data_IF_113817067330
#
_entry.id   IF_113817067330
#
_cell.length_a   1.000
_cell.length_b   1.000
_cell.length_c   1.000
_cell.angle_alpha   90.00
_cell.angle_beta   90.00
_cell.angle_gamma   90.00
#
_symmetry.space_group_name_H-M   'P 1'
#
loop_
_entity.id
_entity.type
_entity.pdbx_description
1 polymer ?
#
# COMPACT_ATOMS: atom_id res chain seq x y z
N UNK A 1 -18.86 4.80 8.58
CA UNK A 1 -18.68 3.39 8.53
C UNK A 1 -17.97 3.65 9.70
N UNK A 2 -18.42 2.72 10.73
CA UNK A 2 -17.36 2.30 12.23
C UNK A 2 -15.87 2.15 11.63
N UNK A 3 -14.85 2.41 12.56
CA UNK A 3 -13.60 2.05 13.01
C UNK A 3 -13.25 0.25 13.42
N UNK A 4 -14.46 -0.32 13.35
CA UNK A 4 -14.78 -1.23 13.28
C UNK A 4 -14.95 -2.22 11.71
N UNK A 5 -15.49 -1.79 11.60
CA UNK A 5 -16.20 -2.08 9.75
C UNK A 5 -15.13 -1.74 8.95
N UNK A 6 -14.61 -1.29 9.28
CA UNK A 6 -12.77 -0.66 7.95
C UNK A 6 -12.11 -1.67 8.47
N UNK A 7 -11.87 -2.11 9.78
CA UNK A 7 -10.28 -3.00 10.10
C UNK A 7 -11.04 -4.63 9.74
N UNK A 8 -12.59 -4.87 10.10
CA UNK A 8 -13.10 -6.26 9.76
C UNK A 8 -12.99 -6.51 7.90
N UNK A 9 -13.28 -5.14 7.81
CA UNK A 9 -13.29 -5.06 6.35
C UNK A 9 -11.69 -5.73 5.05
N UNK A 10 -10.80 -5.14 6.04
CA UNK A 10 -9.44 -5.27 5.11
C UNK A 10 -8.99 -6.49 5.41
N UNK A 11 -9.37 -7.21 6.64
CA UNK A 11 -8.81 -8.41 7.75
C UNK A 11 -9.82 -9.11 6.30
N UNK A 12 -10.82 -9.24 6.45
CA UNK A 12 -12.12 -10.26 5.29
C UNK A 12 -11.51 -9.93 4.24
N UNK A 13 -11.39 -8.90 3.40
CA UNK A 13 -10.45 -8.91 2.18
C UNK A 13 -8.91 -9.18 1.92
N UNK A 14 -8.48 -9.53 2.66
CA UNK A 14 -6.85 -10.11 2.81
C UNK A 14 -7.20 -11.75 3.14
N UNK A 15 -8.21 -12.29 3.96
CA UNK A 15 -8.51 -14.06 4.45
C UNK A 15 -9.01 -14.56 3.10
N UNK A 16 -9.82 -13.54 2.50
CA UNK A 16 -10.67 -14.18 0.78
C UNK A 16 -9.48 -14.05 0.19
N UNK A 17 -9.39 -13.51 -0.22
CA UNK A 17 -7.54 -12.83 -1.52
C UNK A 17 -6.44 -14.26 -0.78
N UNK A 18 -6.29 -14.60 0.32
CA UNK A 18 -5.24 -15.30 0.36
C UNK A 18 -5.75 -17.18 0.29
N UNK A 19 -7.07 -17.29 0.45
CA UNK A 19 -8.22 -18.32 0.26
C UNK A 19 -8.32 -18.41 -0.82
N UNK A 20 -8.85 -17.82 -1.67
CA UNK A 20 -8.16 -17.90 -3.53
C UNK A 20 -7.59 -18.19 -3.67
N UNK A 21 -6.19 -17.72 -3.50
CA UNK A 21 -5.26 -17.76 -3.84
C UNK A 21 -4.86 -19.39 -4.23
N UNK A 22 -4.67 -19.56 -2.54
CA UNK A 22 -4.99 -20.91 -1.88
C UNK A 22 -5.65 -22.26 -2.88
N UNK A 23 -6.61 -21.83 -2.89
CA UNK A 23 -7.49 -22.92 -3.45
C UNK A 23 -7.34 -22.65 -5.01
N UNK A 24 -6.35 -22.08 -5.72
CA UNK A 24 -6.36 -22.50 -7.64
C UNK A 24 -5.01 -22.51 -7.03
N UNK A 25 -3.97 -22.45 -6.63
CA UNK A 25 -2.36 -22.72 -6.72
C UNK A 25 -1.75 -23.37 -5.67
N UNK A 26 -2.57 -24.05 -5.11
CA UNK A 26 -2.67 -25.34 -3.68
C UNK A 26 -1.96 -24.74 -2.24
N UNK A 27 -1.41 -25.10 -1.70
CA UNK A 27 -0.49 -24.89 -0.58
C UNK A 27 1.12 -25.08 -0.73
N UNK A 28 1.25 -25.03 -1.63
CA UNK A 28 2.72 -24.62 -2.09
C UNK A 28 3.23 -23.31 -2.18
N UNK A 29 4.43 -23.12 -2.41
CA UNK A 29 5.47 -22.13 -2.91
C UNK A 29 4.50 -20.78 -3.69
N UNK A 30 4.18 -21.49 -4.96
CA UNK A 30 3.66 -20.93 -5.95
C UNK A 30 2.08 -20.23 -5.34
N UNK A 31 1.51 -21.09 -4.06
CA UNK A 31 0.21 -20.88 -3.87
C UNK A 31 0.73 -19.68 -2.85
N UNK A 32 1.59 -20.03 -1.75
CA UNK A 32 2.32 -18.27 -1.14
C UNK A 32 2.83 -17.53 -2.10
N UNK A 33 3.43 -17.32 -3.43
CA UNK A 33 3.36 -16.36 -3.81
C UNK A 33 2.61 -15.56 -4.50
N UNK A 34 1.18 -16.21 -4.90
CA UNK A 34 -0.13 -16.01 -5.26
C UNK A 34 -0.67 -15.02 -4.33
N UNK A 35 -0.64 -15.73 -2.75
CA UNK A 35 -1.10 -14.83 -1.48
C UNK A 35 -0.33 -13.43 -1.65
N UNK A 36 0.66 -13.16 -1.53
CA UNK A 36 1.89 -12.45 -1.19
C UNK A 36 1.40 -11.06 -2.22
N UNK A 37 1.41 -11.75 -3.56
CA UNK A 37 0.67 -11.16 -5.48
C UNK A 37 -0.66 -10.41 -4.78
N UNK A 38 -1.31 -10.49 -4.34
CA UNK A 38 -2.92 -10.27 -4.02
C UNK A 38 -2.92 -9.34 -2.95
N UNK A 39 -2.24 -10.02 -1.97
CA UNK A 39 -2.40 -8.98 -0.92
C UNK A 39 -1.93 -7.62 -0.93
N UNK A 40 -0.65 -8.26 -1.94
CA UNK A 40 0.17 -6.63 -2.43
C UNK A 40 -0.51 -5.52 -3.27
N UNK A 41 -1.41 -6.43 -3.95
CA UNK A 41 -2.39 -5.73 -5.05
C UNK A 41 -3.71 -4.73 -4.19
N UNK A 42 -3.77 -5.61 -3.26
CA UNK A 42 -4.53 -4.75 -2.23
C UNK A 42 -4.71 -3.51 -1.41
N UNK A 43 -3.47 -3.79 -0.76
CA UNK A 43 -2.36 -3.09 -0.09
C UNK A 43 -2.30 -1.92 -1.43
N UNK A 44 -2.29 -1.65 -2.34
CA UNK A 44 -2.25 -1.01 -3.53
C UNK A 44 -3.82 -0.09 -4.03
N UNK A 45 -4.40 -0.85 -3.80
CA UNK A 45 -5.93 -0.33 -3.91
C UNK A 45 -6.15 0.63 -2.96
N UNK A 46 -5.65 0.05 -1.93
CA UNK A 46 -6.21 1.13 -0.24
C UNK A 46 -5.07 2.45 -0.34
N UNK A 47 -4.12 2.11 -0.56
CA UNK A 47 -3.19 3.22 -0.78
C UNK A 47 -3.32 3.96 -1.78
N UNK A 48 -3.88 3.97 -3.31
CA UNK A 48 -4.40 4.76 -4.24
C UNK A 48 -5.52 5.08 -3.67
N UNK A 49 -6.63 5.04 -2.78
CA UNK A 49 -7.55 5.95 -2.30
C UNK A 49 -6.84 7.04 -1.09
N UNK A 50 -5.93 6.78 -0.35
CA UNK A 50 -5.14 7.78 0.39
C UNK A 50 -4.37 8.39 -0.43
N UNK A 51 -3.73 7.99 -1.14
CA UNK A 51 -2.94 8.72 -2.38
C UNK A 51 -3.65 9.65 -3.17
N UNK A 52 -4.78 9.45 -3.67
CA UNK A 52 -5.58 10.80 -4.54
C UNK A 52 -6.36 11.51 -3.86
N UNK A 53 -6.98 11.32 -2.81
CA UNK A 53 -8.14 12.07 -1.14
C UNK A 53 -7.50 12.53 -0.37
N UNK A 54 -6.20 12.48 -0.37
CA UNK A 54 -5.61 13.32 1.00
C UNK A 54 -4.72 14.45 0.34
N UNK A 55 -4.68 15.62 1.07
CA UNK A 55 -5.46 16.11 2.55
C UNK A 55 -6.63 16.77 2.24
N UNK A 56 -6.73 16.65 0.69
CA UNK A 56 -8.12 17.87 0.60
C UNK A 56 -9.29 17.00 1.18
N UNK A 57 -9.93 15.89 0.63
CA UNK A 57 -10.99 15.04 0.81
C UNK A 57 -11.28 13.84 1.69
N UNK A 58 -10.29 14.12 2.93
CA UNK A 58 -9.81 13.22 4.09
C UNK A 58 -11.94 12.89 4.33
N UNK A 59 -12.65 13.47 4.48
CA UNK A 59 -14.07 13.33 4.94
C UNK A 59 -14.57 12.39 4.21
N UNK A 60 -14.41 12.77 2.66
CA UNK A 60 -14.74 11.56 1.60
C UNK A 60 -13.69 9.29 2.24
N UNK A 61 -12.65 9.79 2.12
CA UNK A 61 -11.56 8.87 2.43
C UNK A 61 -12.24 8.26 3.90
N UNK A 62 -12.57 8.94 5.00
CA UNK A 62 -12.95 8.51 6.08
C UNK A 62 -14.35 7.57 6.08
N UNK A 63 -15.42 8.03 4.71
CA UNK A 63 -16.52 7.80 4.61
C UNK A 63 -16.43 6.24 4.07
N UNK A 64 -15.26 6.29 2.78
CA UNK A 64 -14.96 4.99 2.44
C UNK A 64 -14.48 3.71 3.12
N UNK A 65 -13.44 4.61 3.72
CA UNK A 65 -12.41 3.20 4.92
C UNK A 65 -12.70 3.15 6.04
N UNK A 66 -12.51 4.77 6.72
CA UNK A 66 -12.91 4.48 8.21
C UNK A 66 -12.24 6.07 8.44
N UNK A 67 -12.70 6.39 9.74
CA UNK A 67 -11.73 7.71 10.52
C UNK A 67 -10.18 7.17 10.85
N UNK A 68 -10.03 6.09 11.11
CA UNK A 68 -8.98 5.43 10.97
C UNK A 68 -8.17 5.17 10.00
N UNK A 69 -8.44 5.74 8.65
CA UNK A 69 -7.70 5.21 7.50
C UNK A 69 -6.28 4.94 7.45
N UNK A 70 -5.32 5.19 8.26
CA UNK A 70 -3.87 5.19 8.51
C UNK A 70 -3.81 3.73 8.79
N UNK A 71 -4.51 3.56 10.17
CA UNK A 71 -4.43 2.30 10.97
C UNK A 71 -4.87 1.34 9.97
N UNK A 72 -5.91 1.65 9.17
CA UNK A 72 -6.68 0.60 8.10
C UNK A 72 -5.54 -0.11 7.30
N UNK A 73 -5.24 0.62 6.75
CA UNK A 73 -3.76 0.71 6.00
C UNK A 73 -2.60 -0.30 6.52
N UNK A 74 -2.00 0.09 7.71
CA UNK A 74 -1.24 -0.75 8.32
C UNK A 74 -1.73 -1.74 8.87
N UNK A 75 -2.70 -2.08 9.44
CA UNK A 75 -2.90 -3.54 9.23
C UNK A 75 -2.86 -4.62 8.07
N UNK A 76 -3.63 -3.83 7.10
CA UNK A 76 -3.62 -4.62 6.08
C UNK A 76 -2.00 -4.81 5.30
N UNK A 77 -1.52 -4.00 5.38
CA UNK A 77 0.08 -3.99 5.53
C UNK A 77 0.46 -4.60 5.96
N UNK A 78 0.48 -5.08 7.21
CA UNK A 78 1.13 -6.13 8.33
C UNK A 78 0.75 -7.39 7.63
N UNK A 79 -0.73 -7.39 7.41
CA UNK A 79 -0.74 -8.96 6.81
C UNK A 79 -0.09 -9.44 5.88
N UNK A 80 0.31 -8.52 4.99
CA UNK A 80 0.89 -8.48 3.66
C UNK A 80 2.42 -8.97 3.93
N UNK A 81 2.96 -8.13 5.03
CA UNK A 81 4.32 -8.66 5.27
C UNK A 81 4.34 -9.93 5.88
N UNK A 82 3.46 -10.05 6.62
CA UNK A 82 3.47 -11.82 6.97
C UNK A 82 3.56 -12.26 6.02
N UNK A 83 2.49 -12.19 5.24
CA UNK A 83 2.51 -13.21 4.42
C UNK A 83 3.90 -13.28 3.16
N UNK A 84 4.43 -11.94 2.68
CA UNK A 84 6.05 -12.06 1.95
C UNK A 84 7.04 -12.53 2.90
N UNK A 85 6.79 -12.36 4.03
CA UNK A 85 8.17 -12.90 5.29
C UNK A 85 8.06 -14.54 5.18
N UNK A 86 7.07 -14.77 5.18
CA UNK A 86 6.48 -16.49 5.03
C UNK A 86 7.20 -16.84 3.73
N UNK A 87 6.72 -16.17 2.74
CA UNK A 87 7.11 -16.25 1.10
C UNK A 87 8.13 -16.50 0.87
N UNK A 88 9.09 -15.51 1.58
CA UNK A 88 10.42 -15.47 1.16
C UNK A 88 11.11 -16.33 2.31
N UNK A 89 11.27 -16.34 3.65
CA UNK A 89 11.88 -17.76 4.34
C UNK A 89 11.66 -19.19 3.79
N UNK A 90 10.01 -19.09 3.35
CA UNK A 90 10.03 -21.29 2.37
C UNK A 90 10.70 -20.97 1.12
N UNK A 91 10.49 -20.25 0.48
CA UNK A 91 11.06 -19.86 -1.08
C UNK A 91 12.54 -20.21 -1.42
N UNK A 92 13.29 -19.78 -0.16
CA UNK A 92 14.79 -19.43 0.12
C UNK A 92 15.21 -18.68 -1.28
N UNK A 93 14.37 -17.77 -1.57
CA UNK A 93 14.98 -16.57 -2.30
C UNK A 93 15.86 -15.72 -1.61
N UNK A 94 17.04 -15.26 -2.52
CA UNK A 94 18.10 -14.07 -2.41
C UNK A 94 17.15 -13.11 -1.78
N UNK A 95 17.70 -12.12 -0.81
CA UNK A 95 17.39 -11.28 -0.26
C UNK A 95 18.46 -10.19 -1.05
N UNK A 96 17.63 -8.66 -2.08
CA UNK A 96 18.47 -7.78 -2.82
C UNK A 96 18.56 -6.87 -1.73
N UNK A 97 19.55 -6.60 -0.71
CA UNK A 97 19.84 -5.94 0.31
C UNK A 97 19.26 -4.13 0.01
N UNK A 98 19.89 -3.76 -1.43
CA UNK A 98 19.31 -2.61 -1.71
C UNK A 98 17.17 -2.28 -1.91
N UNK A 99 17.07 -3.34 -2.06
CA UNK A 99 15.19 -3.37 -2.00
C UNK A 99 14.76 -3.85 -0.81
N UNK A 100 15.37 -4.31 0.20
CA UNK A 100 15.19 -5.35 1.22
C UNK A 100 15.15 -3.80 2.41
N UNK A 101 16.55 -2.56 1.98
CA UNK A 101 16.24 -1.44 2.77
C UNK A 101 15.45 -0.35 2.75
N UNK A 102 14.90 0.09 1.27
CA UNK A 102 13.93 0.64 0.74
C UNK A 102 12.31 0.03 1.25
N UNK A 103 12.02 -1.24 1.38
CA UNK A 103 10.90 -1.41 1.82
C UNK A 103 10.62 -1.77 3.23
N UNK A 104 11.97 -1.99 3.97
CA UNK A 104 12.03 -1.68 5.21
C UNK A 104 11.84 -0.72 5.78
N UNK A 105 11.89 0.54 4.57
CA UNK A 105 11.91 2.13 5.42
C UNK A 105 10.60 2.79 5.25
N UNK A 106 9.57 2.13 4.20
CA UNK A 106 8.57 1.91 3.76
C UNK A 106 7.02 1.72 5.08
N UNK A 107 7.76 0.41 5.58
CA UNK A 107 6.76 -0.41 6.66
C UNK A 107 7.13 0.53 7.88
N UNK A 108 7.91 1.33 8.13
CA UNK A 108 8.35 2.04 9.37
C UNK A 108 7.60 3.19 8.86
N UNK A 109 7.74 3.33 7.79
CA UNK A 109 6.80 4.51 7.68
C UNK A 109 4.85 4.33 7.96
N UNK A 110 4.49 3.12 7.73
CA UNK A 110 2.95 2.67 7.27
C UNK A 110 2.76 2.33 8.72
N UNK A 111 3.68 1.78 9.43
CA UNK A 111 3.31 1.22 10.95
C UNK A 111 3.37 2.70 12.10
N UNK A 112 4.24 3.87 11.45
CA UNK A 112 4.61 5.27 12.37
C UNK A 112 2.90 5.83 12.15
N UNK A 113 2.64 5.52 10.72
CA UNK A 113 1.48 6.94 10.14
C UNK A 113 0.52 7.23 11.18
N UNK A 114 0.02 5.96 11.50
CA UNK A 114 -1.39 5.86 12.42
C UNK A 114 -1.21 6.27 13.70
N UNK A 115 -0.13 6.38 14.22
CA UNK A 115 0.31 7.36 15.93
C UNK A 115 0.43 8.76 15.37
N UNK A 116 1.35 9.20 14.31
CA UNK A 116 1.42 10.37 13.68
C UNK A 116 0.19 11.08 13.88
N UNK A 117 -1.30 10.53 13.26
CA UNK A 117 -2.36 11.02 12.93
C UNK A 117 -3.07 10.71 14.62
N UNK A 118 -2.81 10.17 15.59
CA UNK A 118 -3.30 9.94 16.93
C UNK A 118 -2.33 11.51 17.03
N UNK A 119 -1.30 11.94 17.11
CA UNK A 119 -0.39 12.85 17.40
C UNK A 119 -1.33 13.90 17.33
N UNK A 120 -1.80 14.10 16.19
CA UNK A 120 -2.17 15.28 15.53
C UNK A 120 -3.57 15.85 16.09
N UNK A 121 -4.73 14.64 15.56
CA UNK A 121 -5.80 14.73 16.53
C UNK A 121 -5.68 14.73 18.05
N UNK A 122 -4.91 14.63 18.67
CA UNK A 122 -4.76 14.68 20.12
C UNK A 122 -4.06 16.55 20.18
N UNK A 123 -3.62 17.43 18.99
CA UNK A 123 -3.37 18.73 19.01
C UNK A 123 -1.84 18.87 19.60
N UNK A 124 -1.35 17.80 19.55
CA UNK A 124 0.42 17.62 19.96
C UNK A 124 1.56 18.08 19.11
N UNK A 125 0.23 18.12 17.86
CA UNK A 125 1.13 18.60 16.70
C UNK A 125 0.24 19.16 15.49
N UNK A 126 1.09 20.42 15.33
CA UNK A 126 0.63 21.75 14.27
C UNK A 126 0.28 21.11 13.33
N UNK A 127 -0.62 21.30 12.30
CA UNK A 127 -1.05 21.35 10.72
C UNK A 127 -0.11 21.01 9.40
N UNK A 128 1.40 22.28 9.46
CA UNK A 128 1.66 22.30 8.90
C UNK A 128 2.92 21.15 8.77
N UNK A 129 3.18 20.47 10.32
CA UNK A 129 3.95 19.25 10.37
C UNK A 129 3.77 18.40 10.06
N UNK A 130 2.39 18.07 10.14
CA UNK A 130 1.53 17.28 10.14
C UNK A 130 1.55 16.59 8.44
N UNK A 131 0.73 18.19 7.51
CA UNK A 131 1.08 18.38 6.06
C UNK A 131 2.18 17.70 5.53
N UNK A 132 3.18 17.87 6.08
CA UNK A 132 4.45 17.79 5.29
C UNK A 132 5.25 16.06 5.54
N UNK A 133 4.31 15.53 6.76
CA UNK A 133 4.95 14.38 7.58
C UNK A 133 3.84 13.38 6.15
N UNK A 134 2.88 14.27 6.61
CA UNK A 134 1.74 12.88 5.53
C UNK A 134 2.28 12.90 4.34
N UNK A 135 2.66 14.25 3.32
CA UNK A 135 3.44 14.37 2.45
C UNK A 135 4.63 13.52 1.73
N UNK A 136 5.12 13.56 2.75
CA UNK A 136 6.50 12.53 2.49
C UNK A 136 6.18 11.28 2.18
N UNK A 137 5.30 11.04 3.76
CA UNK A 137 4.79 9.66 3.68
C UNK A 137 4.27 8.85 2.49
N UNK A 138 3.47 9.21 1.69
CA UNK A 138 2.51 9.80 0.36
C UNK A 138 3.32 9.08 -0.82
N UNK A 139 3.88 10.28 -0.68
CA UNK A 139 5.83 10.17 -2.08
C UNK A 139 6.55 9.09 -1.88
N UNK A 140 6.30 8.41 -0.46
CA UNK A 140 7.51 7.89 -0.37
C UNK A 140 6.83 6.32 -0.60
N UNK A 141 5.73 6.01 -0.02
CA UNK A 141 4.99 5.10 -0.26
C UNK A 141 4.58 4.55 -1.83
N UNK A 142 4.28 5.81 -2.27
CA UNK A 142 3.74 5.76 -3.95
C UNK A 142 5.10 4.91 -4.33
N UNK A 143 6.65 6.10 -4.32
CA UNK A 143 8.05 5.33 -4.82
C UNK A 143 8.18 3.54 -4.47
N UNK A 144 8.15 3.68 -3.84
CA UNK A 144 8.47 2.05 -3.41
C UNK A 144 7.01 1.42 -3.98
N UNK A 145 5.86 1.65 -4.38
CA UNK A 145 4.68 0.69 -5.20
C UNK A 145 5.74 0.72 -7.07
N UNK A 146 5.92 2.41 -7.27
CA UNK A 146 6.72 2.49 -8.50
C UNK A 146 8.03 1.25 -8.65
N UNK A 147 8.80 1.05 -7.41
CA UNK A 147 10.24 0.50 -7.78
C UNK A 147 10.03 -0.84 -6.92
N UNK A 148 8.57 -1.01 -6.87
CA UNK A 148 7.92 -2.78 -7.12
C UNK A 148 7.63 -2.94 -8.47
N UNK A 149 7.04 -2.24 -8.78
CA UNK A 149 6.48 -3.09 -10.25
C UNK A 149 7.34 -2.45 -11.62
N UNK A 150 8.50 -1.37 -11.70
CA UNK A 150 8.83 -1.11 -12.78
C UNK A 150 10.34 -2.28 -12.68
N UNK A 151 11.06 -2.59 -12.14
CA UNK A 151 11.88 -4.11 -12.25
C UNK A 151 11.39 -5.24 -13.29
N UNK A 152 9.82 -5.29 -12.28
CA UNK A 152 9.24 -6.47 -13.58
C UNK A 152 8.50 -6.21 -14.83
N UNK A 153 8.43 -4.91 -14.86
CA UNK A 153 8.50 -4.53 -16.51
C UNK A 153 9.35 -4.65 -17.21
N UNK A 154 10.78 -4.53 -16.84
CA UNK A 154 11.92 -4.37 -17.57
C UNK A 154 12.54 -5.98 -17.30
N UNK A 155 11.63 -7.33 -16.96
CA UNK A 155 12.36 -8.53 -16.37
C UNK A 155 13.21 -8.69 -15.80
N UNK A 156 13.64 -7.83 -15.16
CA UNK A 156 14.69 -8.06 -14.19
C UNK A 156 14.64 -8.54 -13.02
N UNK A 157 13.59 -9.27 -13.07
CA UNK A 157 12.81 -9.98 -11.80
C UNK A 157 12.40 -11.91 -12.40
N UNK A 158 13.31 -12.54 -12.60
CA UNK A 158 12.89 -13.97 -12.66
C UNK A 158 11.76 -14.61 -11.53
N UNK A 159 11.19 -15.40 -12.18
CA UNK A 159 10.10 -15.86 -11.33
C UNK A 159 9.18 -15.30 -10.07
N UNK A 160 8.57 -13.87 -10.53
CA UNK A 160 7.84 -13.20 -9.56
C UNK A 160 6.27 -13.43 -9.46
N UNK A 161 5.94 -14.64 -10.61
CA UNK A 161 5.00 -15.12 -10.68
C UNK A 161 3.92 -14.24 -11.33
N UNK A 162 2.42 -14.61 -12.07
CA UNK A 162 1.64 -13.72 -12.89
C UNK A 162 1.92 -13.20 -14.26
N UNK A 163 1.58 -12.72 -15.23
CA UNK A 163 1.55 -12.56 -16.16
C UNK A 163 2.24 -11.15 -16.57
N UNK A 164 2.98 -11.03 -17.71
CA UNK A 164 3.75 -9.91 -17.95
C UNK A 164 2.95 -8.55 -17.96
N UNK A 165 1.88 -8.63 -18.35
CA UNK A 165 0.62 -7.48 -18.72
C UNK A 165 0.44 -7.17 -17.31
N UNK A 166 0.02 -7.96 -16.47
CA UNK A 166 -0.52 -7.42 -15.16
C UNK A 166 0.24 -6.09 -14.37
N UNK A 167 1.78 -6.89 -14.62
CA UNK A 167 2.56 -6.12 -14.26
C UNK A 167 2.52 -4.31 -15.10
N UNK A 168 2.67 -4.27 -16.15
CA UNK A 168 2.44 -3.43 -17.01
C UNK A 168 0.65 -2.17 -16.45
N UNK A 169 -0.27 -2.81 -16.28
CA UNK A 169 -1.87 -2.22 -15.83
C UNK A 169 -1.21 -1.84 -14.44
N UNK A 170 -0.94 -2.84 -14.27
CA UNK A 170 -0.07 -2.28 -12.36
C UNK A 170 0.75 -1.30 -12.28
N UNK A 171 1.36 -1.21 -13.22
CA UNK A 171 3.02 0.41 -13.41
C UNK A 171 2.34 1.53 -13.92
N UNK A 172 1.26 1.63 -14.65
CA UNK A 172 0.18 2.40 -15.90
C UNK A 172 -0.54 2.88 -14.60
N UNK A 173 -0.98 2.28 -13.84
CA UNK A 173 -2.05 2.52 -12.93
C UNK A 173 -1.38 3.24 -11.89
N UNK A 174 -0.29 2.47 -10.91
CA UNK A 174 0.84 3.80 -10.23
C UNK A 174 1.10 5.15 -10.71
N UNK A 175 2.10 5.16 -12.04
CA UNK A 175 2.18 6.40 -12.88
C UNK A 175 1.21 7.47 -12.68
N UNK A 176 -0.41 6.37 -13.37
CA UNK A 176 -1.31 7.52 -13.22
C UNK A 176 -2.06 8.51 -12.02
N UNK A 177 -1.81 7.42 -10.48
CA UNK A 177 -1.75 7.86 -9.59
C UNK A 177 -0.96 9.40 -9.28
N UNK A 178 0.57 9.18 -9.89
CA UNK A 178 1.05 10.51 -9.51
C UNK A 178 0.12 11.44 -10.98
N UNK A 179 -0.03 11.30 -11.81
CA UNK A 179 -0.49 12.68 -12.82
C UNK A 179 -1.93 13.24 -12.30
N UNK A 180 -2.93 12.27 -11.94
CA UNK A 180 -4.45 13.18 -10.67
C UNK A 180 -3.47 13.62 -9.96
N UNK A 181 -2.90 12.96 -9.05
CA UNK A 181 -2.32 13.92 -7.74
C UNK A 181 -1.96 15.18 -8.12
N UNK A 182 -0.52 15.68 -9.14
CA UNK A 182 -0.18 16.78 -9.91
C UNK A 182 -1.43 17.31 -9.82
N UNK A 183 -2.32 17.00 -10.78
CA UNK A 183 -2.98 17.56 -11.44
C UNK A 183 -4.07 18.21 -10.46
N UNK A 184 -4.80 17.38 -9.69
CA UNK A 184 -5.43 17.89 -8.23
C UNK A 184 -4.85 19.05 -7.22
N UNK A 185 -3.43 18.84 -7.27
CA UNK A 185 -2.55 19.78 -6.64
C UNK A 185 -2.19 21.32 -7.77
N UNK A 186 -2.76 21.17 -9.03
CA UNK A 186 -2.20 22.39 -9.76
C UNK A 186 -3.72 23.36 -10.10
N UNK A 187 -4.88 22.47 -10.13
CA UNK A 187 -6.33 22.73 -10.44
C UNK A 187 -7.04 23.47 -9.03
N UNK A 188 -6.93 23.15 -7.79
CA UNK A 188 -7.14 23.23 -6.56
C UNK A 188 -6.52 24.57 -5.85
N UNK A 189 -5.27 25.32 -6.52
CA UNK A 189 -4.47 26.09 -6.32
C UNK A 189 -5.28 27.02 -6.51
N UNK A 190 -5.69 27.33 -7.28
CA UNK A 190 -6.74 28.36 -8.05
C UNK A 190 -7.98 28.69 -7.78
N UNK A 191 -8.49 28.16 -6.32
CA UNK A 191 -9.83 28.17 -5.10
C UNK A 191 -8.99 28.90 -4.18
N UNK A 192 -8.50 29.78 -4.14
CA UNK A 192 -7.72 30.66 -3.04
C UNK A 192 -7.92 31.81 -3.58
#
# INVERSE_FOLDING_TARGET
MSIRNGVVLIVALELVSAALAISHFGYTVEGLQAVTRYSGRLSLIVFSLLFILLPAHESRLSAILSPRYFLVFALGHGIHLLQLLTFVYLSGNELIPIRLAGGFLAYVLIFAMPWVQQYYKAGKLNHQKFYWIQSIYLYYVWFIFFMSYLPRVQAKLPNVGGKYWEFVVLLCWVCMLLGMKLASLLFNSKRH
#
